data_IF_802002268957
#
_entry.id   IF_802002268957
#
_cell.length_a   1.000
_cell.length_b   1.000
_cell.length_c   1.000
_cell.angle_alpha   90.00
_cell.angle_beta   90.00
_cell.angle_gamma   90.00
#
_symmetry.space_group_name_H-M   'P 1'
#
loop_
_entity.id
_entity.type
_entity.pdbx_description
1 polymer ?
#
# COMPACT_ATOMS: atom_id res chain seq x y z
N UNK A 1 14.42 1.63 -12.03
CA UNK A 1 14.38 0.88 -10.69
C UNK A 1 13.23 -0.19 -10.69
N UNK A 2 13.86 -1.25 -10.68
CA UNK A 2 12.83 -2.31 -11.08
C UNK A 2 12.06 -2.91 -9.77
N UNK A 3 11.12 -2.61 -9.44
CA UNK A 3 10.42 -2.64 -7.97
C UNK A 3 9.68 -4.26 -7.96
N UNK A 4 10.58 -5.01 -7.19
CA UNK A 4 10.88 -6.28 -7.48
C UNK A 4 10.03 -6.88 -5.96
N UNK A 5 8.88 -7.11 -6.28
CA UNK A 5 7.98 -7.27 -4.41
C UNK A 5 7.10 -8.64 -4.58
N UNK A 6 7.58 -9.51 -5.99
CA UNK A 6 6.74 -10.81 -6.06
C UNK A 6 7.67 -11.70 -4.77
N UNK A 7 8.97 -10.94 -4.21
CA UNK A 7 9.94 -11.73 -3.45
C UNK A 7 9.95 -11.30 -2.12
N UNK A 8 9.20 -11.22 -1.49
CA UNK A 8 9.27 -10.74 0.25
C UNK A 8 9.15 -12.06 1.15
N UNK A 9 9.68 -11.56 1.79
CA UNK A 9 10.17 -12.78 3.06
C UNK A 9 8.80 -12.51 4.14
N UNK A 10 8.18 -13.49 4.77
CA UNK A 10 6.90 -13.14 5.27
C UNK A 10 5.84 -13.17 4.54
N UNK A 11 5.81 -13.04 2.88
CA UNK A 11 4.62 -12.35 2.86
C UNK A 11 3.91 -13.20 2.83
N UNK A 12 3.22 -14.27 3.23
CA UNK A 12 2.24 -15.60 3.34
C UNK A 12 1.29 -15.05 4.54
N UNK A 13 2.17 -14.82 5.58
CA UNK A 13 1.85 -14.21 7.40
C UNK A 13 1.36 -13.06 7.07
N UNK A 14 1.88 -12.15 6.27
CA UNK A 14 1.70 -11.14 6.17
C UNK A 14 0.44 -10.52 5.47
N UNK A 15 0.15 -11.51 4.76
CA UNK A 15 -1.29 -11.49 3.90
C UNK A 15 -2.49 -12.11 4.86
N UNK A 16 -2.01 -12.98 5.75
CA UNK A 16 -3.43 -13.81 6.20
C UNK A 16 -3.51 -12.78 7.58
N UNK A 17 -2.55 -11.70 7.81
CA UNK A 17 -3.07 -10.75 9.02
C UNK A 17 -3.57 -9.76 8.17
N UNK A 18 -3.22 -9.20 7.05
CA UNK A 18 -4.25 -8.36 6.14
C UNK A 18 -5.47 -8.85 5.72
N UNK A 19 -5.62 -9.99 5.87
CA UNK A 19 -6.89 -10.59 5.33
C UNK A 19 -8.14 -10.46 6.55
N UNK A 20 -7.67 -10.81 7.92
CA UNK A 20 -8.14 -10.81 9.24
C UNK A 20 -8.42 -10.00 9.63
N UNK A 21 -7.67 -8.70 9.83
CA UNK A 21 -7.73 -7.29 9.96
C UNK A 21 -8.64 -7.02 9.26
N UNK A 22 -8.51 -6.78 7.90
CA UNK A 22 -10.01 -6.31 6.37
C UNK A 22 -11.03 -6.72 6.69
N UNK A 23 -11.47 -7.73 7.27
CA UNK A 23 -12.28 -8.65 8.07
C UNK A 23 -12.87 -8.20 9.09
N UNK A 24 -12.13 -8.00 10.11
CA UNK A 24 -12.69 -7.33 11.40
C UNK A 24 -12.81 -5.91 11.42
N UNK A 25 -12.20 -5.09 10.69
CA UNK A 25 -12.37 -3.40 10.73
C UNK A 25 -13.10 -3.20 9.58
N UNK A 26 -13.62 -4.02 8.62
CA UNK A 26 -13.98 -3.51 7.61
C UNK A 26 -13.28 -2.59 6.44
N UNK A 27 -11.80 -2.14 6.84
CA UNK A 27 -11.17 -1.42 5.98
C UNK A 27 -9.96 -2.35 5.29
N UNK A 28 -10.39 -1.65 3.62
CA UNK A 28 -9.00 -2.39 3.05
C UNK A 28 -7.78 -2.52 3.46
N UNK A 29 -7.21 -3.40 4.08
CA UNK A 29 -5.64 -3.77 4.53
C UNK A 29 -4.80 -4.35 2.83
N UNK A 30 -3.61 -3.91 3.22
CA UNK A 30 -2.52 -4.13 2.04
C UNK A 30 -1.41 -4.61 2.32
N UNK A 31 -0.82 -5.70 2.17
CA UNK A 31 0.79 -5.80 2.61
C UNK A 31 1.71 -5.39 1.69
N UNK A 32 2.68 -4.47 2.46
CA UNK A 32 3.55 -4.01 1.01
C UNK A 32 5.24 -3.98 1.49
N UNK A 33 5.87 -4.04 0.70
CA UNK A 33 7.66 -4.58 1.55
C UNK A 33 8.12 -2.42 1.89
N UNK A 34 8.49 -3.07 3.19
CA UNK A 34 9.71 -1.71 3.77
C UNK A 34 11.05 -2.40 3.84
N UNK A 35 11.01 -1.13 3.85
CA UNK A 35 13.33 -1.80 4.28
C UNK A 35 13.48 -1.62 5.70
N UNK A 36 13.29 -2.30 6.72
CA UNK A 36 13.63 -2.32 8.06
C UNK A 36 14.99 -2.88 8.31
N UNK A 37 15.62 -2.37 8.39
CA UNK A 37 17.48 -1.84 8.67
C UNK A 37 18.32 -2.69 8.06
N UNK A 38 17.91 -2.10 6.48
CA UNK A 38 18.57 -2.77 5.36
C UNK A 38 17.95 -4.42 4.53
N UNK A 39 16.96 -4.73 5.76
CA UNK A 39 16.10 -6.16 5.01
C UNK A 39 14.99 -6.13 4.61
N UNK A 40 14.62 -6.20 3.03
CA UNK A 40 13.26 -6.38 3.08
C UNK A 40 12.57 -7.21 3.38
N UNK A 41 11.18 -6.58 4.48
CA UNK A 41 10.08 -7.31 5.09
C UNK A 41 8.95 -6.95 4.58
N UNK A 42 7.99 -8.36 4.79
CA UNK A 42 6.36 -7.62 4.59
C UNK A 42 5.93 -7.53 5.55
N UNK A 43 5.36 -5.87 5.34
CA UNK A 43 4.14 -5.20 6.48
C UNK A 43 3.12 -5.63 6.13
N UNK A 44 1.83 -5.31 6.83
CA UNK A 44 0.60 -5.27 6.25
C UNK A 44 0.20 -3.90 6.88
N UNK A 45 -0.61 -3.28 6.61
CA UNK A 45 -1.57 -2.26 6.76
C UNK A 45 -2.29 -1.34 5.74
N UNK A 46 -2.79 0.10 5.97
CA UNK A 46 -3.57 0.27 5.00
C UNK A 46 -3.16 0.72 3.91
N UNK A 47 -3.51 1.33 2.65
CA UNK A 47 -3.62 1.71 1.46
C UNK A 47 -2.29 2.95 1.68
N UNK A 48 -2.98 3.90 2.59
CA UNK A 48 -2.15 5.05 2.89
C UNK A 48 -1.09 5.05 3.40
N UNK A 49 -0.72 3.59 4.64
CA UNK A 49 0.57 3.92 5.41
C UNK A 49 0.89 3.07 4.14
N UNK A 50 0.87 2.12 3.43
CA UNK A 50 1.56 1.85 2.06
C UNK A 50 2.42 2.92 1.13
N UNK A 51 1.72 4.05 1.10
CA UNK A 51 1.76 4.89 0.41
C UNK A 51 2.74 5.96 1.26
N UNK A 52 2.72 6.05 2.42
CA UNK A 52 3.48 6.72 3.29
C UNK A 52 4.69 6.28 3.67
N UNK A 53 4.89 4.93 3.81
CA UNK A 53 6.17 4.10 4.41
C UNK A 53 7.18 4.19 2.77
N UNK A 54 6.83 4.89 1.48
CA UNK A 54 7.58 4.75 0.11
C UNK A 54 7.80 3.49 -0.45
N UNK A 55 7.04 2.75 0.50
CA UNK A 55 7.02 1.65 -0.77
C UNK A 55 6.20 1.97 -1.91
N UNK A 56 6.91 1.10 -2.84
CA UNK A 56 7.24 1.47 -4.74
C UNK A 56 5.63 -0.02 -5.16
N UNK A 57 5.10 -0.69 -4.24
CA UNK A 57 3.75 -1.24 -4.42
C UNK A 57 3.30 -2.01 -3.25
N UNK A 58 2.61 -2.80 -3.22
CA UNK A 58 1.42 -3.37 -2.23
C UNK A 58 0.92 -4.25 -2.84
N UNK A 59 0.26 -5.63 -2.20
CA UNK A 59 -0.30 -6.17 -2.84
C UNK A 59 -1.85 -6.30 -1.77
N UNK A 60 -3.08 -6.58 -2.41
CA UNK A 60 -4.21 -6.37 -1.47
C UNK A 60 -4.54 -7.88 -0.91
N UNK A 61 -5.43 -7.90 -0.20
CA UNK A 61 -5.88 -9.23 0.40
C UNK A 61 -6.16 -10.31 -1.01
N UNK A 62 -6.38 -10.16 -1.75
CA UNK A 62 -6.48 -11.23 -2.74
C UNK A 62 -5.85 -11.53 -3.96
N UNK A 63 -4.09 -10.72 -3.19
CA UNK A 63 -3.21 -11.42 -3.67
C UNK A 63 -3.06 -10.86 -4.85
N UNK A 64 -3.61 -9.64 -5.28
CA UNK A 64 -3.21 -8.90 -6.64
C UNK A 64 -1.77 -7.81 -6.40
N UNK A 65 -1.28 -7.44 -6.72
CA UNK A 65 0.20 -6.71 -7.24
C UNK A 65 -0.50 -5.56 -7.51
N UNK A 66 -0.31 -4.08 -6.51
CA UNK A 66 -0.61 -2.84 -7.11
C UNK A 66 0.76 -1.95 -6.83
N UNK A 67 0.81 -1.39 -7.85
CA UNK A 67 2.23 -0.17 -8.11
C UNK A 67 1.69 0.89 -7.51
N UNK A 68 2.26 1.80 -6.27
CA UNK A 68 2.61 2.56 -5.75
C UNK A 68 2.63 3.70 -6.53
N UNK A 69 2.31 4.06 -7.64
CA UNK A 69 2.48 5.72 -8.51
C UNK A 69 2.74 6.56 -7.63
N UNK A 70 3.61 7.15 -6.99
CA UNK A 70 3.51 8.18 -5.90
C UNK A 70 2.42 9.17 -6.85
N UNK A 71 1.88 9.64 -5.59
CA UNK A 71 0.68 10.37 -6.20
C UNK A 71 1.15 11.34 -6.95
N UNK A 72 1.31 11.60 -8.21
CA UNK A 72 1.28 12.93 -8.81
C UNK A 72 0.47 13.82 -7.81
N UNK A 73 1.16 14.37 -7.23
CA UNK A 73 0.25 15.86 -6.78
C UNK A 73 -0.86 16.15 -7.48
N UNK A 74 -2.21 15.95 -6.92
CA UNK A 74 -3.51 16.10 -7.46
C UNK A 74 -3.05 17.73 -7.62
N UNK A 75 -2.73 17.85 -8.94
CA UNK A 75 -2.93 19.36 -8.73
C UNK A 75 -4.91 20.01 -8.57
N UNK A 76 -4.78 20.44 -7.29
CA UNK A 76 -6.65 21.02 -6.51
C UNK A 76 -6.70 21.89 -8.07
N UNK A 77 -7.18 21.18 -8.99
CA UNK A 77 -8.38 21.87 -9.88
C UNK A 77 -9.72 22.42 -8.16
N UNK A 78 -9.38 23.37 -7.76
CA UNK A 78 -10.35 24.33 -7.72
C UNK A 78 -10.94 24.97 -8.43
N UNK A 79 -11.97 23.85 -8.61
CA UNK A 79 -13.51 24.72 -9.52
C UNK A 79 -13.94 25.32 -7.95
N UNK A 80 -13.83 26.96 -8.13
CA UNK A 80 -14.44 27.66 -7.51
C UNK A 80 -15.39 28.69 -7.85
N UNK A 81 -16.69 27.45 -8.12
CA UNK A 81 -17.69 28.62 -8.91
C UNK A 81 -18.36 29.55 -7.99
N UNK A 82 -17.86 31.07 -8.40
CA UNK A 82 -18.06 32.16 -7.59
C UNK A 82 -19.36 32.17 -8.28
N UNK A 83 -20.98 32.45 -7.71
CA UNK A 83 -22.01 32.77 -8.33
C UNK A 83 -22.09 34.08 -6.90
N UNK A 84 -21.57 35.31 -7.53
CA UNK A 84 -22.53 36.19 -7.18
C UNK A 84 -22.68 37.65 -8.21
#
# INVERSE_FOLDING_TARGET
MSCNCKKIDNFKHALNQAKRLTKNTGVQHVVFKVNFQGKETATYGTVESAEKSGACCYYTTEGKEIKISKPTPKKTTKKVEDKK
#
